data_IF_659333181316
#
_entry.id   IF_659333181316
#
_cell.length_a   1.000
_cell.length_b   1.000
_cell.length_c   1.000
_cell.angle_alpha   90.00
_cell.angle_beta   90.00
_cell.angle_gamma   90.00
#
_symmetry.space_group_name_H-M   'P 1'
#
loop_
_entity.id
_entity.type
_entity.pdbx_description
1 polymer ?
#
# COMPACT_ATOMS: atom_id res chain seq x y z
N UNK A 1 -22.13 16.73 -20.63
CA UNK A 1 -22.20 15.11 -19.79
C UNK A 1 -21.20 14.79 -20.84
N UNK A 2 -21.74 14.38 -22.07
CA UNK A 2 -20.85 13.14 -22.91
C UNK A 2 -20.54 14.03 -23.88
N UNK A 3 -19.97 15.58 -24.26
CA UNK A 3 -18.94 15.88 -25.26
C UNK A 3 -17.64 15.74 -24.31
N UNK A 4 -17.81 16.23 -22.38
CA UNK A 4 -16.58 16.19 -22.37
C UNK A 4 -15.98 14.99 -21.99
N UNK A 5 -17.21 13.45 -21.60
CA UNK A 5 -16.42 12.10 -22.02
C UNK A 5 -15.81 11.69 -23.06
N UNK A 6 -16.14 12.39 -24.23
CA UNK A 6 -15.81 12.08 -25.74
C UNK A 6 -14.45 13.08 -25.89
N UNK A 7 -14.41 13.99 -25.20
CA UNK A 7 -12.78 14.84 -25.32
C UNK A 7 -11.80 14.16 -24.44
N UNK A 8 -12.31 13.99 -22.56
CA UNK A 8 -11.55 13.05 -22.65
C UNK A 8 -11.08 12.01 -23.05
N UNK A 9 -11.79 10.67 -24.00
CA UNK A 9 -11.53 9.57 -24.20
C UNK A 9 -10.59 10.11 -25.34
N UNK A 10 -10.64 11.10 -26.13
CA UNK A 10 -9.70 11.58 -27.59
C UNK A 10 -8.25 11.52 -26.64
N UNK A 11 -8.55 12.12 -25.82
CA UNK A 11 -7.11 12.68 -25.44
C UNK A 11 -6.59 11.69 -24.84
N UNK A 12 -7.01 10.48 -23.92
CA UNK A 12 -6.95 9.29 -23.60
C UNK A 12 -6.04 8.27 -25.07
N UNK A 13 -6.73 8.18 -26.08
CA UNK A 13 -6.41 7.15 -27.12
C UNK A 13 -4.99 8.07 -27.92
N UNK A 14 -5.39 9.74 -27.70
CA UNK A 14 -3.52 10.23 -28.42
C UNK A 14 -3.01 9.94 -27.46
N UNK A 15 -2.82 9.98 -26.16
CA UNK A 15 -2.18 9.51 -25.06
C UNK A 15 -1.35 7.90 -25.24
N UNK A 16 -1.58 7.10 -26.57
CA UNK A 16 -1.15 6.03 -26.42
C UNK A 16 0.31 6.18 -27.66
N UNK A 17 0.41 7.49 -27.91
CA UNK A 17 1.30 7.93 -29.02
C UNK A 17 2.42 8.77 -28.35
N UNK A 18 3.72 8.38 -28.01
CA UNK A 18 4.76 9.27 -27.18
C UNK A 18 4.91 10.27 -27.23
N UNK A 19 4.81 11.20 -28.89
CA UNK A 19 5.13 12.42 -29.34
C UNK A 19 3.76 13.01 -28.86
N UNK A 20 2.79 12.74 -29.08
CA UNK A 20 1.49 12.82 -28.83
C UNK A 20 1.57 13.43 -27.04
N UNK A 21 1.99 12.30 -26.24
CA UNK A 21 2.03 13.01 -25.10
C UNK A 21 2.30 14.33 -24.19
N UNK A 22 3.31 14.35 -24.98
CA UNK A 22 4.51 15.76 -24.45
C UNK A 22 3.53 17.08 -25.29
N UNK A 23 3.12 17.08 -26.54
CA UNK A 23 2.09 18.19 -26.39
C UNK A 23 0.75 18.10 -25.75
N UNK A 24 0.19 16.88 -25.08
CA UNK A 24 -0.60 16.96 -24.45
C UNK A 24 -0.67 17.54 -22.91
N UNK A 25 0.33 17.23 -22.63
CA UNK A 25 1.19 18.14 -21.21
C UNK A 25 1.20 19.19 -21.58
N UNK A 26 2.03 19.42 -22.53
CA UNK A 26 2.47 21.12 -22.63
C UNK A 26 1.30 21.87 -23.14
N UNK A 27 0.33 21.25 -23.31
CA UNK A 27 -1.54 21.91 -23.80
C UNK A 27 -1.95 22.11 -22.34
N UNK A 28 -1.50 21.69 -21.29
CA UNK A 28 -1.99 21.93 -19.78
C UNK A 28 -3.16 20.86 -19.51
N UNK A 29 -3.08 19.59 -20.22
CA UNK A 29 -4.29 19.13 -19.92
C UNK A 29 -4.25 18.19 -18.21
N UNK A 30 -2.58 18.33 -17.76
CA UNK A 30 -2.53 17.92 -16.60
C UNK A 30 -4.24 18.98 -15.49
N UNK A 31 -4.07 19.99 -15.70
CA UNK A 31 -4.71 21.09 -14.74
C UNK A 31 -6.12 20.66 -14.96
N UNK A 32 -6.54 20.81 -16.39
CA UNK A 32 -7.50 20.11 -17.02
C UNK A 32 -8.11 19.00 -15.93
N UNK A 33 -7.52 18.01 -16.45
CA UNK A 33 -7.84 16.83 -15.66
C UNK A 33 -7.96 16.48 -14.26
N UNK A 34 -6.76 17.62 -13.13
CA UNK A 34 -6.90 17.84 -12.04
C UNK A 34 -8.48 18.58 -11.86
N UNK A 35 -8.79 19.58 -12.40
CA UNK A 35 -9.76 20.19 -12.22
C UNK A 35 -11.36 19.19 -12.17
N UNK A 36 -11.28 18.07 -13.60
CA UNK A 36 -12.45 17.52 -13.84
C UNK A 36 -12.46 16.59 -12.17
N UNK A 37 -11.41 15.71 -12.18
CA UNK A 37 -11.55 15.02 -11.21
C UNK A 37 -11.46 15.64 -9.77
N UNK A 38 -11.43 16.36 -9.27
CA UNK A 38 -12.01 17.35 -8.19
C UNK A 38 -13.69 17.60 -8.33
N UNK A 39 -13.99 18.36 -9.31
CA UNK A 39 -15.11 18.75 -9.49
C UNK A 39 -16.26 18.50 -10.47
N UNK A 40 -16.14 17.70 -11.35
CA UNK A 40 -16.86 16.95 -12.63
C UNK A 40 -17.77 15.75 -11.66
N UNK A 41 -18.29 15.93 -12.86
CA UNK A 41 -19.41 14.35 -12.69
C UNK A 41 -18.76 12.85 -12.84
N UNK A 42 -19.19 11.91 -12.34
CA UNK A 42 -18.53 10.69 -11.98
C UNK A 42 -18.24 10.26 -13.23
N UNK A 43 -18.88 10.14 -13.60
CA UNK A 43 -18.59 9.15 -14.94
C UNK A 43 -17.59 10.25 -15.97
N UNK A 44 -17.48 11.24 -16.00
CA UNK A 44 -16.87 12.18 -16.83
C UNK A 44 -15.26 12.06 -15.50
N UNK A 45 -15.15 11.73 -14.79
CA UNK A 45 -14.18 11.63 -13.64
C UNK A 45 -13.25 10.47 -13.56
N UNK A 46 -14.11 9.05 -14.20
CA UNK A 46 -13.58 7.76 -14.52
C UNK A 46 -12.88 8.01 -15.94
N UNK A 47 -13.75 8.63 -16.64
CA UNK A 47 -13.05 8.58 -18.39
C UNK A 47 -11.43 9.75 -18.27
N UNK A 48 -11.41 10.28 -17.22
CA UNK A 48 -10.02 11.01 -17.13
C UNK A 48 -9.15 10.69 -16.10
N UNK A 49 -9.77 9.55 -15.47
CA UNK A 49 -8.42 8.46 -14.72
C UNK A 49 -8.42 7.78 -15.82
N UNK A 50 -8.98 6.99 -16.39
CA UNK A 50 -8.72 5.84 -17.25
C UNK A 50 -7.65 6.63 -18.70
N UNK A 51 -7.66 7.98 -18.57
CA UNK A 51 -7.13 8.85 -19.46
C UNK A 51 -5.55 8.81 -18.98
N UNK A 52 -5.77 9.42 -18.51
CA UNK A 52 -4.52 9.79 -17.17
C UNK A 52 -3.63 8.37 -16.86
N UNK A 53 -4.07 7.27 -16.96
CA UNK A 53 -3.64 5.65 -16.87
C UNK A 53 -2.91 5.07 -18.20
N UNK A 54 -3.60 6.13 -19.24
CA UNK A 54 -3.43 5.71 -20.80
C UNK A 54 -1.86 6.29 -21.13
N UNK A 55 -2.11 7.85 -20.52
CA UNK A 55 -0.99 8.47 -20.55
C UNK A 55 0.49 7.97 -20.02
N UNK A 56 0.08 7.54 -18.70
CA UNK A 56 1.08 6.83 -17.65
C UNK A 56 1.70 5.89 -18.16
N UNK A 57 1.08 4.76 -18.59
CA UNK A 57 1.11 3.53 -19.23
C UNK A 57 2.19 3.75 -20.49
N UNK A 58 1.90 4.90 -21.66
CA UNK A 58 2.89 4.54 -22.74
C UNK A 58 3.71 5.53 -22.78
N UNK A 59 3.85 7.26 -21.79
CA UNK A 59 5.24 7.92 -21.56
C UNK A 59 5.13 8.42 -20.11
N UNK A 60 6.40 7.40 -19.40
CA UNK A 60 6.71 7.47 -17.82
C UNK A 60 6.94 9.23 -17.97
N UNK A 61 7.70 9.91 -18.54
CA UNK A 61 7.84 11.09 -17.74
C UNK A 61 6.72 12.04 -17.54
N UNK A 62 5.38 11.20 -17.96
CA UNK A 62 4.17 12.37 -17.65
C UNK A 62 3.58 11.79 -16.31
N UNK A 63 4.48 11.15 -15.18
CA UNK A 63 4.33 10.65 -14.14
C UNK A 63 4.17 12.07 -13.21
N UNK A 64 5.49 13.28 -13.31
CA UNK A 64 6.35 14.21 -12.82
C UNK A 64 4.92 15.13 -13.10
N UNK A 65 4.56 15.65 -14.26
CA UNK A 65 3.55 16.52 -14.50
C UNK A 65 2.26 16.51 -13.77
N UNK A 66 1.54 15.21 -13.93
CA UNK A 66 0.50 14.70 -13.06
C UNK A 66 0.84 14.88 -11.24
N UNK A 67 2.03 14.13 -10.91
CA UNK A 67 2.19 14.42 -9.59
C UNK A 67 2.11 15.92 -9.38
N UNK A 68 2.87 17.01 -9.69
CA UNK A 68 3.01 18.77 -9.53
C UNK A 68 1.42 18.64 -9.83
N UNK A 69 0.29 18.38 -10.46
CA UNK A 69 -0.90 18.84 -10.79
C UNK A 69 -1.53 18.12 -9.82
N UNK A 70 -1.52 17.73 -8.67
CA UNK A 70 -2.19 17.38 -7.68
C UNK A 70 -3.19 15.77 -8.26
N UNK A 71 -3.04 15.55 -9.22
CA UNK A 71 -3.86 14.24 -9.61
C UNK A 71 -3.34 12.82 -9.01
N UNK A 72 -2.50 12.80 -7.98
CA UNK A 72 -2.08 11.30 -6.98
C UNK A 72 -3.19 11.62 -5.88
N UNK A 73 -2.81 13.23 -5.54
CA UNK A 73 -4.00 13.20 -4.06
C UNK A 73 -5.34 12.76 -4.33
N UNK A 74 -5.81 13.20 -6.07
CA UNK A 74 -7.54 13.39 -6.40
C UNK A 74 -7.57 11.88 -6.57
N UNK A 75 -7.51 11.11 -6.68
CA UNK A 75 -6.97 9.28 -7.19
C UNK A 75 -7.26 8.46 -6.37
N UNK A 76 -6.91 9.43 -5.11
CA UNK A 76 -6.32 8.61 -3.92
C UNK A 76 -7.72 9.00 -2.95
N UNK A 77 -8.02 10.08 -3.18
CA UNK A 77 -9.56 11.06 -2.50
C UNK A 77 -10.61 9.78 -3.21
N UNK A 78 -10.79 9.42 -4.28
CA UNK A 78 -11.90 8.86 -5.08
C UNK A 78 -11.39 7.39 -4.61
N UNK A 79 -10.05 6.74 -4.13
CA UNK A 79 -10.51 5.59 -3.27
C UNK A 79 -10.70 5.31 -2.36
N UNK A 80 -10.45 6.45 -1.65
CA UNK A 80 -11.11 6.56 0.03
C UNK A 80 -12.52 6.66 -0.01
N UNK A 81 -13.41 7.39 -0.36
CA UNK A 81 -14.68 7.52 -1.02
C UNK A 81 -15.63 6.06 -0.48
N UNK A 82 -16.36 6.20 0.53
CA UNK A 82 -16.63 4.84 0.83
C UNK A 82 -16.36 3.68 1.25
N UNK A 83 -15.10 4.16 0.98
CA UNK A 83 -13.89 2.43 1.64
C UNK A 83 -13.47 2.22 3.17
N UNK A 84 -13.15 3.61 3.42
CA UNK A 84 -12.65 3.51 4.66
C UNK A 84 -13.82 4.65 5.50
N UNK A 85 -14.77 3.77 6.34
CA UNK A 85 -15.49 4.50 7.02
C UNK A 85 -14.83 5.77 7.77
N UNK A 86 -15.81 6.89 8.09
CA UNK A 86 -15.07 8.62 8.62
C UNK A 86 -14.32 8.14 9.95
N UNK A 87 -14.43 7.32 10.66
CA UNK A 87 -14.40 6.79 11.87
C UNK A 87 -13.73 5.75 12.25
N UNK A 88 -12.99 5.62 10.92
CA UNK A 88 -11.91 3.74 11.06
C UNK A 88 -11.19 3.88 11.94
N UNK A 89 -10.91 2.82 13.09
CA UNK A 89 -9.84 2.82 13.56
C UNK A 89 -8.48 3.09 13.64
N UNK A 90 -8.45 2.73 12.19
CA UNK A 90 -6.94 3.18 11.48
C UNK A 90 -6.57 4.33 10.29
N UNK A 91 -7.77 5.40 11.24
CA UNK A 91 -7.35 6.79 10.68
C UNK A 91 -6.68 6.92 11.68
N UNK A 92 -4.80 7.24 10.71
CA UNK A 92 -3.98 7.88 10.69
C UNK A 92 -4.30 9.39 11.07
N UNK A 93 -3.97 9.04 12.45
CA UNK A 93 -3.91 11.31 12.98
C UNK A 93 -3.14 11.80 12.20
N UNK A 94 -3.51 12.46 11.19
CA UNK A 94 -2.29 13.63 10.39
C UNK A 94 -2.14 14.28 11.80
N UNK A 95 -0.94 14.47 11.78
CA UNK A 95 -0.46 15.70 12.58
C UNK A 95 -0.93 17.46 12.85
N UNK A 96 -1.40 17.96 11.54
CA UNK A 96 -2.18 18.82 11.43
C UNK A 96 -3.35 19.28 11.90
N UNK A 97 -4.34 18.24 12.37
CA UNK A 97 -5.52 18.44 12.99
C UNK A 97 -5.35 18.39 14.39
N UNK A 98 -4.61 18.34 15.38
CA UNK A 98 -4.03 17.90 16.50
C UNK A 98 -4.37 19.30 17.07
N UNK A 99 -4.74 20.66 16.64
CA UNK A 99 -4.54 21.79 17.55
C UNK A 99 -5.90 22.09 17.49
N UNK A 100 -6.56 21.29 17.68
CA UNK A 100 -8.45 22.13 17.93
C UNK A 100 -7.90 21.80 19.89
N UNK A 101 -8.30 23.17 20.48
CA UNK A 101 -8.34 23.29 22.21
C UNK A 101 -10.02 22.35 22.83
N UNK A 102 -10.95 21.57 22.02
CA UNK A 102 -11.88 21.44 22.12
C UNK A 102 -11.64 20.06 22.92
N UNK A 103 -10.78 19.52 22.20
CA UNK A 103 -10.75 18.00 22.00
C UNK A 103 -10.40 17.34 23.37
N UNK A 104 -9.90 17.78 24.58
CA UNK A 104 -9.83 17.49 25.62
C UNK A 104 -10.44 17.68 26.72
N UNK A 105 -11.76 17.77 26.61
CA UNK A 105 -12.67 18.37 28.21
C UNK A 105 -13.06 16.90 27.79
N UNK A 106 -13.32 15.71 26.83
CA UNK A 106 -14.04 14.71 26.81
C UNK A 106 -13.54 13.55 27.78
N UNK A 107 -12.12 13.66 27.93
CA UNK A 107 -11.44 11.93 28.66
C UNK A 107 -11.87 12.33 30.04
N UNK A 108 -11.88 13.41 30.88
CA UNK A 108 -11.93 13.38 32.29
C UNK A 108 -13.41 13.03 32.97
N UNK A 109 -14.04 11.93 32.55
CA UNK A 109 -15.61 11.52 32.65
C UNK A 109 -15.80 10.08 33.04
N UNK A 110 -15.08 9.43 33.46
CA UNK A 110 -15.31 7.78 33.44
C UNK A 110 -14.69 7.61 34.77
N UNK A 111 -14.78 7.55 36.35
CA UNK A 111 -13.49 6.57 36.66
C UNK A 111 -14.36 6.28 38.00
N UNK A 112 -14.42 5.01 38.88
CA UNK A 112 -15.18 4.35 40.06
C UNK A 112 -15.52 2.99 39.32
N UNK A 113 -15.46 1.82 40.01
CA UNK A 113 -14.45 1.64 41.50
C UNK A 113 -13.57 0.35 41.01
N UNK A 114 -12.78 0.13 41.77
CA UNK A 114 -12.26 -0.87 42.69
C UNK A 114 -12.40 -2.01 42.67
N UNK A 115 -11.55 -3.14 43.45
CA UNK A 115 -10.48 -3.57 44.30
C UNK A 115 -9.31 -3.90 43.47
N UNK A 116 -8.21 -4.27 44.07
CA UNK A 116 -7.25 -3.95 45.51
C UNK A 116 -6.13 -4.38 45.15
N UNK A 117 -4.98 -4.47 46.32
CA UNK A 117 -3.89 -5.01 47.13
C UNK A 117 -2.37 -4.23 46.11
N UNK A 118 -1.34 -3.50 46.48
CA UNK A 118 -0.79 -3.44 47.15
C UNK A 118 1.01 -4.37 46.76
N UNK A 119 1.84 -4.01 46.51
CA UNK A 119 3.34 -4.12 47.32
C UNK A 119 4.19 -3.33 47.07
N UNK A 120 4.64 -3.47 47.72
CA UNK A 120 5.72 -1.82 48.05
C UNK A 120 7.20 -2.20 47.12
N UNK A 121 8.54 -1.40 46.96
CA UNK A 121 9.46 -0.99 47.31
C UNK A 121 10.00 0.30 46.77
N UNK A 122 10.99 0.50 47.51
CA UNK A 122 11.88 1.76 48.04
C UNK A 122 12.82 2.17 46.60
N UNK A 123 12.58 3.24 46.29
CA UNK A 123 14.04 3.92 46.53
C UNK A 123 13.92 5.85 46.47
N UNK A 124 14.54 6.18 47.39
CA UNK A 124 14.79 7.73 47.90
C UNK A 124 16.27 7.66 47.21
N UNK A 125 16.16 9.19 46.58
CA UNK A 125 17.90 9.77 46.73
C UNK A 125 17.76 11.37 45.92
N UNK A 126 17.97 12.27 46.31
CA UNK A 126 17.30 13.75 46.82
C UNK A 126 17.92 14.66 45.74
N UNK A 127 17.01 16.33 46.02
CA UNK A 127 17.10 17.47 45.88
C UNK A 127 18.64 18.09 45.69
N UNK A 128 18.41 19.27 44.65
CA UNK A 128 19.33 20.29 44.71
C UNK A 128 17.84 21.42 44.86
N UNK A 129 18.37 22.49 45.48
CA UNK A 129 17.44 23.76 45.69
C UNK A 129 18.00 24.85 45.64
N UNK A 130 17.26 26.31 45.13
CA UNK A 130 17.46 27.67 45.74
C UNK A 130 18.24 28.65 44.67
N UNK A 131 18.32 29.73 44.67
CA UNK A 131 16.55 30.15 44.84
C UNK A 131 16.45 31.38 43.72
N UNK A 132 15.38 32.32 43.69
CA UNK A 132 15.10 33.78 43.35
C UNK A 132 14.18 33.82 43.03
N UNK A 133 13.00 34.19 43.53
CA UNK A 133 12.56 35.65 43.95
C UNK A 133 11.71 36.33 42.38
N UNK A 134 10.86 37.12 42.44
CA UNK A 134 9.48 37.50 43.90
C UNK A 134 8.53 37.98 42.91
N UNK A 135 7.32 37.70 42.57
CA UNK A 135 6.08 38.28 43.33
C UNK A 135 4.87 37.96 42.98
N UNK A 136 4.15 37.06 43.61
CA UNK A 136 2.82 37.71 44.49
C UNK A 136 1.47 38.64 43.80
N UNK A 137 0.24 38.18 43.59
CA UNK A 137 -0.89 38.07 43.98
C UNK A 137 -2.06 37.65 43.43
N UNK A 138 -2.55 36.67 43.93
CA UNK A 138 -3.89 36.68 44.58
C UNK A 138 -4.99 36.99 43.35
N UNK A 139 -6.55 36.48 43.49
CA UNK A 139 -6.92 35.29 44.01
C UNK A 139 -8.07 35.63 44.14
N UNK A 140 -9.14 34.62 44.05
CA UNK A 140 -10.44 34.17 43.82
C UNK A 140 -11.42 34.52 43.06
N UNK A 141 -12.23 33.37 42.03
CA UNK A 141 -13.80 33.33 42.26
C UNK A 141 -14.35 34.16 42.64
N UNK A 142 -15.48 33.85 41.83
CA UNK A 142 -16.84 34.14 42.24
C UNK A 142 -17.83 32.93 41.12
N UNK A 143 -18.61 31.78 41.81
CA UNK A 143 -19.53 30.80 41.01
C UNK A 143 -21.04 31.40 41.75
N UNK A 144 -21.75 30.54 41.36
CA UNK A 144 -23.27 30.39 41.25
C UNK A 144 -23.91 32.04 41.45
N UNK A 145 -25.30 32.03 41.43
CA UNK A 145 -26.19 31.54 41.75
C UNK A 145 -27.42 32.50 40.95
N UNK A 146 -28.81 32.12 40.34
CA UNK A 146 -29.62 30.92 40.23
C UNK A 146 -30.51 31.60 39.06
N UNK A 147 -31.39 30.60 38.45
CA UNK A 147 -32.41 30.71 37.27
C UNK A 147 -33.59 31.13 38.10
N UNK A 148 -34.65 31.03 37.26
CA UNK A 148 -36.24 31.64 37.44
C UNK A 148 -36.60 32.63 38.09
N UNK A 149 -37.67 33.54 37.67
CA UNK A 149 -38.78 34.03 37.96
C UNK A 149 -39.09 34.51 36.58
N UNK A 150 -41.38 33.91 36.63
CA UNK A 150 -41.99 34.09 35.47
C UNK A 150 -42.84 35.01 35.91
N UNK A 151 -43.14 35.71 35.24
CA UNK A 151 -44.49 36.38 35.49
C UNK A 151 -44.45 38.20 34.52
N UNK A 152 -44.49 38.49 32.87
CA UNK A 152 -45.51 38.94 32.61
C UNK A 152 -46.25 40.23 33.07
N UNK A 153 -45.98 41.09 32.05
CA UNK A 153 -47.61 42.35 31.63
C UNK A 153 -47.68 42.82 30.21
N UNK A 154 -48.71 43.19 30.21
CA UNK A 154 -49.40 43.40 29.10
C UNK A 154 -49.89 44.55 28.87
N UNK A 155 -49.47 45.44 27.78
CA UNK A 155 -50.18 46.68 27.37
C UNK A 155 -49.86 46.47 25.64
N UNK A 156 -51.24 46.35 25.17
CA UNK A 156 -51.43 47.10 23.51
C UNK A 156 -51.63 48.47 23.23
N UNK A 157 -51.69 49.46 22.28
CA UNK A 157 -52.32 50.41 22.08
C UNK A 157 -51.91 50.11 20.39
N UNK A 158 -52.69 51.12 19.95
CA UNK A 158 -53.11 50.92 18.52
C UNK A 158 -52.44 51.53 16.99
N UNK A 159 -52.62 51.35 15.86
CA UNK A 159 -53.02 51.97 14.57
C UNK A 159 -52.06 53.49 14.71
N UNK A 160 -51.05 53.71 13.37
CA UNK A 160 -51.91 54.17 12.06
C UNK A 160 -51.44 54.46 10.92
N UNK A 161 -52.34 54.12 9.88
CA UNK A 161 -52.25 54.30 8.50
C UNK A 161 -51.02 55.11 7.96
N UNK A 162 -49.96 54.94 6.92
CA UNK A 162 -50.33 55.80 5.41
C UNK A 162 -49.12 55.38 4.36
N UNK A 163 -49.08 55.13 3.01
CA UNK A 163 -48.43 54.97 1.77
C UNK A 163 -47.60 56.43 1.60
N UNK A 164 -46.80 56.13 1.29
CA UNK A 164 -46.19 56.44 -0.24
C UNK A 164 -44.83 56.51 -0.79
N UNK A 165 -44.45 56.11 -1.61
CA UNK A 165 -43.47 56.11 -2.18
C UNK A 165 -42.09 55.78 -2.43
N UNK A 166 -40.69 55.55 -3.84
CA UNK A 166 -40.46 55.15 -4.06
C UNK A 166 -38.39 56.28 -3.58
N UNK A 167 -37.61 55.46 -2.82
CA UNK A 167 -36.44 55.46 -4.63
C UNK A 167 -35.31 54.41 -3.11
N UNK A 168 -34.33 54.02 -4.29
CA UNK A 168 -32.84 53.78 -3.91
C UNK A 168 -32.49 53.45 -2.72
N UNK A 169 -31.86 52.56 -2.31
CA UNK A 169 -30.68 52.39 -1.85
C UNK A 169 -30.56 50.94 -1.13
N UNK A 170 -30.39 49.33 -2.67
CA UNK A 170 -29.35 48.42 -2.26
C UNK A 170 -28.37 48.70 -1.83
N UNK A 171 -27.51 48.28 -0.73
CA UNK A 171 -25.95 47.90 -0.02
C UNK A 171 -26.02 46.75 -0.39
N UNK A 172 -25.53 46.42 -1.34
CA UNK A 172 -24.66 44.60 -1.64
C UNK A 172 -23.74 44.87 -0.43
N UNK A 173 -24.31 43.79 0.39
CA UNK A 173 -23.30 43.02 1.15
C UNK A 173 -23.43 41.16 0.46
N UNK A 174 -21.81 41.09 0.03
CA UNK A 174 -21.52 39.95 -0.72
C UNK A 174 -21.90 38.78 0.22
N UNK A 175 -22.88 37.93 0.10
CA UNK A 175 -22.51 36.79 0.82
C UNK A 175 -21.52 36.04 0.03
N UNK A 176 -20.24 35.01 0.84
CA UNK A 176 -19.24 34.15 -0.22
C UNK A 176 -19.91 32.70 0.10
N UNK A 177 -19.68 32.63 -1.30
CA UNK A 177 -19.94 30.94 -1.45
C UNK A 177 -19.48 29.72 -0.56
N UNK A 178 -20.14 29.62 0.50
CA UNK A 178 -19.68 28.12 0.95
C UNK A 178 -20.87 26.77 0.80
N UNK A 179 -21.24 27.07 -0.24
CA UNK A 179 -22.53 25.63 -0.56
C UNK A 179 -21.94 24.74 -1.50
N UNK A 180 -21.04 25.06 -2.53
CA UNK A 180 -20.48 24.25 -3.27
C UNK A 180 -19.93 22.97 -2.87
N UNK A 181 -19.22 22.93 -1.64
CA UNK A 181 -18.27 21.57 -1.38
C UNK A 181 -19.52 20.96 -0.80
N UNK A 182 -20.62 21.03 -0.12
CA UNK A 182 -21.72 20.13 0.27
C UNK A 182 -21.96 19.58 -0.94
N UNK A 183 -22.74 20.31 -1.89
CA UNK A 183 -23.97 19.79 -2.59
C UNK A 183 -22.68 18.89 -4.10
N UNK A 184 -21.63 18.52 -4.03
CA UNK A 184 -20.56 17.97 -4.48
C UNK A 184 -20.56 16.67 -3.71
N UNK A 185 -20.72 16.33 -2.45
CA UNK A 185 -20.36 15.39 -1.59
C UNK A 185 -21.08 14.34 -1.75
N UNK A 186 -22.76 15.31 -1.53
CA UNK A 186 -24.15 14.58 -1.75
C UNK A 186 -24.06 14.23 -3.56
N UNK A 187 -23.96 14.63 -4.30
CA UNK A 187 -24.11 14.14 -5.44
C UNK A 187 -22.97 12.82 -5.44
N UNK A 188 -21.98 12.55 -5.32
CA UNK A 188 -21.35 11.30 -5.40
C UNK A 188 -21.31 10.59 -4.33
N UNK A 189 -22.56 10.74 -3.32
CA UNK A 189 -23.19 9.53 -2.68
C UNK A 189 -24.40 9.12 -3.33
N UNK A 190 -25.03 10.12 -4.02
CA UNK A 190 -26.06 9.31 -4.59
C UNK A 190 -25.86 8.85 -6.70
N UNK A 191 -24.39 8.77 -6.66
CA UNK A 191 -24.15 7.58 -7.58
C UNK A 191 -24.53 6.68 -7.83
N UNK A 192 -24.37 5.74 -8.69
CA UNK A 192 -25.05 4.27 -8.87
C UNK A 192 -23.47 3.22 -8.32
N UNK A 193 -24.09 2.44 -7.73
CA UNK A 193 -22.64 1.69 -7.15
C UNK A 193 -21.80 0.78 -8.75
N UNK A 194 -22.33 0.75 -9.63
CA UNK A 194 -21.89 0.69 -10.66
C UNK A 194 -20.40 1.57 -10.93
N UNK A 195 -20.83 2.99 -11.41
CA UNK A 195 -20.28 4.12 -11.52
C UNK A 195 -19.14 4.09 -10.35
N UNK A 196 -19.73 3.88 -9.04
CA UNK A 196 -18.53 4.16 -8.05
C UNK A 196 -17.19 3.23 -8.11
N UNK A 197 -17.62 1.95 -8.64
CA UNK A 197 -16.87 1.08 -9.09
C UNK A 197 -16.20 1.14 -9.74
N UNK A 198 -16.36 1.78 -10.87
CA UNK A 198 -15.43 1.89 -12.22
C UNK A 198 -14.74 2.94 -11.76
N UNK A 199 -14.91 4.35 -11.16
CA UNK A 199 -13.88 5.21 -10.67
C UNK A 199 -13.17 4.75 -9.93
N UNK A 200 -13.65 3.75 -8.91
CA UNK A 200 -12.33 3.01 -8.12
C UNK A 200 -11.18 2.17 -8.69
N UNK A 201 -11.80 1.21 -9.79
CA UNK A 201 -11.31 0.72 -11.12
C UNK A 201 -10.39 1.36 -11.39
N UNK A 202 -10.83 2.57 -12.19
CA UNK A 202 -9.86 3.54 -13.03
C UNK A 202 -9.38 4.60 -11.92
N UNK A 203 -9.42 4.57 -10.82
CA UNK A 203 -8.46 5.19 -10.17
C UNK A 203 -7.23 4.36 -9.65
N UNK A 204 -7.34 3.53 -9.40
CA UNK A 204 -6.63 1.74 -8.97
C UNK A 204 -5.49 1.63 -10.12
N UNK A 205 -5.87 1.67 -11.68
CA UNK A 205 -5.48 1.48 -12.80
C UNK A 205 -3.96 2.40 -13.00
N UNK A 206 -4.62 3.95 -12.82
CA UNK A 206 -4.30 5.10 -12.76
C UNK A 206 -3.28 5.61 -11.62
N UNK A 207 -3.19 5.10 -10.77
CA UNK A 207 -2.08 4.88 -9.62
C UNK A 207 -1.36 3.71 -9.79
N UNK A 208 -1.51 2.58 -10.48
CA UNK A 208 -0.46 1.33 -10.98
C UNK A 208 0.52 2.10 -12.05
N UNK A 209 0.17 2.90 -12.91
CA UNK A 209 1.27 3.45 -13.90
C UNK A 209 1.74 4.72 -13.42
N UNK A 210 0.96 5.62 -12.55
CA UNK A 210 1.97 6.59 -11.88
C UNK A 210 3.17 5.94 -10.79
N UNK A 211 2.75 5.22 -10.03
CA UNK A 211 3.53 4.60 -9.04
C UNK A 211 4.78 3.99 -10.02
N UNK A 212 4.49 3.36 -11.07
CA UNK A 212 5.14 2.29 -11.93
C UNK A 212 6.91 3.08 -11.89
N UNK A 213 7.75 2.54 -11.24
CA UNK A 213 8.94 3.19 -10.82
C UNK A 213 9.16 4.54 -10.73
N UNK A 214 8.27 4.83 -10.29
CA UNK A 214 8.61 6.32 -9.51
C UNK A 214 8.45 6.13 -7.66
N UNK A 215 9.45 6.27 -7.12
CA UNK A 215 9.83 6.79 -5.91
C UNK A 215 8.92 7.56 -5.39
N UNK A 216 8.94 8.95 -5.78
CA UNK A 216 8.29 10.04 -5.21
C UNK A 216 7.00 9.76 -5.29
N UNK A 217 6.32 9.54 -6.36
CA UNK A 217 4.80 9.35 -6.32
C UNK A 217 4.57 8.06 -5.61
N UNK A 218 5.14 7.02 -5.01
CA UNK A 218 4.88 5.88 -4.32
C UNK A 218 5.39 6.20 -2.43
N UNK A 219 6.47 6.98 -2.68
CA UNK A 219 5.76 7.81 -1.25
C UNK A 219 5.00 8.57 -1.01
N UNK A 220 4.37 8.95 -2.01
CA UNK A 220 3.37 10.22 -1.65
C UNK A 220 1.70 9.61 -1.78
N UNK A 221 1.83 8.00 -2.47
CA UNK A 221 1.00 7.35 -2.15
C UNK A 221 0.60 6.62 -0.96
N UNK A 222 1.69 5.90 -0.21
CA UNK A 222 2.12 5.23 0.63
C UNK A 222 2.27 6.21 2.17
N UNK A 223 2.25 7.39 1.97
CA UNK A 223 1.81 8.03 3.07
C UNK A 223 0.73 8.52 2.85
N UNK A 224 -0.20 8.56 2.02
CA UNK A 224 -1.63 8.35 2.32
C UNK A 224 -2.27 7.39 3.03
N UNK A 225 -3.52 7.61 2.97
CA UNK A 225 -4.38 6.12 3.06
C UNK A 225 -4.64 5.31 2.36
N UNK A 226 -4.09 5.31 0.71
CA UNK A 226 -4.03 4.38 -0.60
C UNK A 226 -3.56 3.22 0.19
N UNK A 227 -2.91 2.82 0.72
CA UNK A 227 -2.89 1.53 0.65
C UNK A 227 -3.56 1.00 1.51
N UNK A 228 -4.00 1.45 2.59
CA UNK A 228 -5.18 0.80 3.17
C UNK A 228 -6.49 0.52 2.42
N UNK A 229 -6.84 1.83 1.54
CA UNK A 229 -7.28 1.47 0.48
C UNK A 229 -8.14 0.40 -0.36
N UNK A 230 -6.68 0.47 -0.96
CA UNK A 230 -6.18 -0.85 -1.72
C UNK A 230 -6.17 -2.22 -1.33
N UNK A 231 -5.84 -2.06 0.14
CA UNK A 231 -6.18 -3.51 0.84
C UNK A 231 -7.67 -4.05 0.86
N UNK A 232 -8.66 -3.10 0.87
CA UNK A 232 -9.65 -3.22 1.23
C UNK A 232 -10.29 -3.52 -0.08
N UNK A 233 -10.12 -2.89 -1.04
CA UNK A 233 -10.80 -3.15 -2.63
C UNK A 233 -9.97 -4.07 -2.93
N UNK A 234 -8.89 -4.43 -2.43
CA UNK A 234 -8.53 -6.37 -2.98
C UNK A 234 -9.16 -7.43 -2.16
N UNK A 235 -9.93 -7.09 -1.23
CA UNK A 235 -10.92 -7.65 -0.33
C UNK A 235 -12.19 -7.83 -0.84
N UNK A 236 -12.82 -6.76 -1.00
CA UNK A 236 -14.06 -6.67 -0.84
C UNK A 236 -14.31 -5.83 -2.14
N UNK A 237 -13.72 -5.08 -3.28
CA UNK A 237 -14.18 -5.03 -4.66
C UNK A 237 -15.07 -6.06 -5.40
N UNK A 238 -15.59 -5.53 -6.44
CA UNK A 238 -15.98 -6.27 -7.96
C UNK A 238 -14.09 -6.92 -8.09
N UNK A 239 -14.44 -7.43 -9.33
CA UNK A 239 -12.98 -7.90 -10.24
C UNK A 239 -12.06 -7.16 -10.93
N UNK A 240 -12.49 -6.22 -10.87
CA UNK A 240 -11.83 -5.51 -11.91
C UNK A 240 -11.52 -4.15 -10.65
N UNK A 241 -11.99 -4.37 -9.77
CA UNK A 241 -11.43 -3.18 -8.82
C UNK A 241 -10.38 -4.06 -7.95
N UNK A 242 -10.68 -5.25 -7.94
CA UNK A 242 -9.62 -6.21 -7.32
C UNK A 242 -8.21 -6.37 -8.16
N UNK A 243 -8.47 -6.40 -9.15
CA UNK A 243 -7.54 -6.93 -10.15
C UNK A 243 -6.63 -5.50 -10.62
N UNK A 244 -6.90 -4.16 -10.62
CA UNK A 244 -6.64 -3.02 -10.46
C UNK A 244 -6.13 -2.77 -9.06
N UNK A 245 -6.68 -2.67 -8.13
CA UNK A 245 -5.83 -3.03 -6.87
C UNK A 245 -4.77 -3.69 -6.45
N UNK A 246 -4.77 -4.87 -7.07
CA UNK A 246 -3.06 -5.58 -6.84
C UNK A 246 -2.69 -5.47 -7.95
N UNK A 247 -2.69 -5.06 -8.81
CA UNK A 247 -1.67 -4.52 -10.01
C UNK A 247 -0.56 -3.08 -9.71
N UNK A 248 -2.01 -2.18 -8.84
CA UNK A 248 -1.01 -1.43 -8.23
C UNK A 248 -0.22 -1.42 -6.72
N UNK A 249 -0.22 -2.31 -6.15
CA UNK A 249 0.40 -2.83 -5.12
C UNK A 249 1.51 -3.47 -5.37
N UNK A 250 1.33 -4.27 -6.17
CA UNK A 250 2.54 -4.98 -7.44
C UNK A 250 3.58 -4.16 -7.92
N UNK A 251 3.14 -2.96 -8.56
CA UNK A 251 4.20 -1.57 -8.96
C UNK A 251 4.86 -0.89 -7.72
N UNK A 252 4.30 -0.57 -6.81
CA UNK A 252 4.34 -0.09 -5.24
C UNK A 252 5.36 -0.89 -4.61
N UNK A 253 4.92 -2.22 -4.41
CA UNK A 253 5.95 -3.60 -3.80
C UNK A 253 7.35 -3.33 -5.00
N UNK A 254 7.13 -3.02 -6.20
CA UNK A 254 8.61 -3.37 -7.43
C UNK A 254 9.46 -2.27 -6.88
N UNK A 255 8.58 -0.94 -6.78
CA UNK A 255 9.93 0.33 -6.26
C UNK A 255 10.34 0.04 -4.83
N UNK A 256 9.21 -0.72 -3.56
CA UNK A 256 9.90 -0.45 -2.40
C UNK A 256 10.61 -1.68 -2.83
N UNK A 257 10.85 -2.53 -3.70
CA UNK A 257 11.90 -4.11 -3.40
C UNK A 257 13.44 -2.82 -4.04
N UNK A 258 13.78 -1.85 -4.79
CA UNK A 258 14.61 -1.33 -4.80
C UNK A 258 15.14 -0.15 -4.17
N UNK A 259 14.09 0.24 -3.50
CA UNK A 259 14.38 1.96 -2.77
C UNK A 259 14.31 1.72 -1.22
N UNK A 260 15.54 1.01 -0.57
CA UNK A 260 14.86 0.95 0.61
C UNK A 260 14.86 1.55 1.85
N UNK A 261 14.30 2.67 2.00
CA UNK A 261 13.68 4.39 2.54
C UNK A 261 12.27 3.74 2.19
N UNK A 262 11.49 4.06 1.24
CA UNK A 262 10.22 3.39 0.74
C UNK A 262 9.95 2.22 1.52
N UNK A 263 11.05 0.76 1.07
CA UNK A 263 10.94 -0.34 2.11
C UNK A 263 10.59 0.09 3.46
N UNK A 264 11.26 0.86 4.32
CA UNK A 264 11.70 0.71 5.42
C UNK A 264 9.82 2.01 6.28
N UNK A 265 9.41 2.62 5.38
CA UNK A 265 8.69 3.14 5.67
C UNK A 265 7.18 2.88 5.60
N UNK A 266 6.74 2.58 4.35
CA UNK A 266 5.57 2.20 3.69
C UNK A 266 5.54 0.72 4.50
N UNK A 267 6.54 -0.19 4.03
CA UNK A 267 6.13 -1.76 4.34
C UNK A 267 7.23 -2.25 6.10
N UNK A 268 7.05 -1.59 6.74
CA UNK A 268 7.10 -1.90 8.35
C UNK A 268 6.47 -3.08 8.82
N UNK A 269 6.77 -4.06 9.08
CA UNK A 269 6.11 -5.37 9.93
C UNK A 269 5.04 -4.97 10.67
N UNK A 270 5.60 -3.82 11.33
CA UNK A 270 4.82 -3.92 12.91
C UNK A 270 3.36 -2.47 12.56
N UNK A 271 3.56 -2.60 10.89
CA UNK A 271 2.37 -1.19 11.11
C UNK A 271 1.30 -2.15 10.35
N UNK A 272 -0.23 -1.99 11.11
CA UNK A 272 -1.31 -2.38 10.64
C UNK A 272 -1.76 -2.47 9.17
N UNK A 273 -1.41 -1.21 8.38
CA UNK A 273 -1.37 -1.03 6.95
C UNK A 273 -0.62 -2.16 5.90
N UNK A 274 0.60 -2.02 6.40
CA UNK A 274 1.54 -3.11 5.46
C UNK A 274 0.93 -4.52 6.16
N UNK A 275 0.61 -5.23 7.21
CA UNK A 275 -0.08 -6.52 7.79
C UNK A 275 -1.08 -6.67 6.91
N UNK A 276 -1.89 -5.31 6.57
CA UNK A 276 -3.09 -5.59 6.09
C UNK A 276 -3.04 -6.24 4.74
N UNK A 277 -1.91 -5.13 4.30
CA UNK A 277 -1.71 -5.57 2.53
C UNK A 277 -1.03 -6.77 2.16
N UNK A 278 0.06 -7.45 3.28
CA UNK A 278 0.74 -8.72 3.32
C UNK A 278 -0.40 -10.00 3.22
N UNK A 279 -1.84 -9.82 4.44
CA UNK A 279 -2.41 -10.51 4.80
C UNK A 279 -3.40 -10.67 3.52
N UNK A 280 -3.74 -9.47 2.48
CA UNK A 280 -4.54 -10.13 1.44
C UNK A 280 -3.86 -10.80 0.53
N UNK A 281 -2.20 -10.73 0.07
CA UNK A 281 -1.51 -11.37 -0.62
C UNK A 281 -1.72 -12.82 -0.55
N UNK A 282 -0.76 -13.04 1.14
CA UNK A 282 -0.73 -14.00 1.71
C UNK A 282 -2.10 -15.66 1.41
N UNK A 283 -3.71 -14.53 1.38
CA UNK A 283 -5.00 -15.06 1.37
C UNK A 283 -5.14 -15.54 0.06
N UNK A 284 -5.22 -14.24 -1.06
CA UNK A 284 -4.76 -15.31 -2.63
C UNK A 284 -3.59 -15.97 -2.80
N UNK A 285 -2.47 -16.13 -2.40
CA UNK A 285 -1.71 -17.58 -2.84
C UNK A 285 -1.77 -18.24 -1.79
N UNK A 286 -2.61 -18.66 -0.54
CA UNK A 286 -3.00 -19.94 -0.42
C UNK A 286 -4.69 -20.21 -0.81
N UNK A 287 -5.24 -19.85 -1.67
CA UNK A 287 -6.40 -20.24 -2.77
C UNK A 287 -6.12 -19.51 -4.23
N UNK A 288 -5.07 -20.04 -4.98
CA UNK A 288 -5.15 -19.94 -6.13
C UNK A 288 -5.72 -20.02 -7.18
N UNK A 289 -7.20 -19.15 -7.55
CA UNK A 289 -8.22 -19.59 -8.65
C UNK A 289 -8.38 -18.21 -9.19
N UNK A 290 -7.55 -17.46 -9.11
CA UNK A 290 -7.52 -16.19 -10.03
C UNK A 290 -6.71 -15.22 -10.93
N UNK A 291 -6.79 -14.31 -11.47
CA UNK A 291 -5.80 -13.52 -12.08
C UNK A 291 -5.24 -12.90 -11.39
N UNK A 292 -5.35 -13.09 -9.60
CA UNK A 292 -4.68 -11.58 -8.58
C UNK A 292 -3.58 -12.59 -8.23
N UNK A 293 -3.66 -14.22 -8.55
CA UNK A 293 -2.26 -15.30 -8.27
C UNK A 293 -0.76 -14.35 -8.28
N UNK A 294 -0.56 -13.95 -9.49
CA UNK A 294 0.95 -13.80 -10.15
C UNK A 294 1.23 -12.86 -9.81
N UNK A 295 0.53 -11.61 -9.42
CA UNK A 295 0.86 -9.99 -8.91
C UNK A 295 0.47 -10.36 -7.13
N UNK A 296 0.30 -11.22 -6.50
CA UNK A 296 0.23 -11.36 -5.50
C UNK A 296 1.71 -11.91 -4.89
N UNK A 297 2.15 -13.20 -5.71
CA UNK A 297 3.21 -13.71 -5.27
C UNK A 297 4.44 -12.93 -5.27
N UNK A 298 4.15 -12.10 -7.02
CA UNK A 298 5.44 -11.23 -7.31
C UNK A 298 5.15 -10.05 -6.07
N UNK A 299 4.19 -9.21 -5.35
CA UNK A 299 4.28 -8.50 -4.31
C UNK A 299 4.85 -9.27 -3.16
N UNK A 300 4.71 -10.24 -2.68
CA UNK A 300 5.49 -11.29 -1.06
C UNK A 300 7.02 -11.11 -1.70
N UNK A 301 7.52 -11.38 -2.71
CA UNK A 301 8.63 -12.03 -3.11
C UNK A 301 9.39 -10.31 -2.97
N UNK A 302 8.68 -9.54 -3.84
CA UNK A 302 8.87 -7.67 -3.67
C UNK A 302 9.41 -7.56 -2.30
N UNK A 303 8.75 -8.24 -1.59
CA UNK A 303 8.47 -7.65 -0.32
C UNK A 303 9.94 -8.41 0.82
N UNK A 304 10.40 -9.35 0.44
CA UNK A 304 11.28 -10.40 0.91
C UNK A 304 12.37 -9.79 2.03
N UNK A 305 12.57 -9.00 1.88
CA UNK A 305 13.62 -7.83 2.66
C UNK A 305 12.86 -7.63 3.65
N UNK A 306 11.55 -7.33 3.60
CA UNK A 306 10.73 -6.19 4.85
C UNK A 306 10.75 -7.46 6.27
N UNK A 307 10.81 -8.64 6.12
CA UNK A 307 9.88 -9.69 6.68
C UNK A 307 11.13 -9.70 7.80
N UNK A 308 10.42 -10.38 9.57
CA UNK A 308 11.27 -10.69 10.27
C UNK A 308 11.36 -12.19 10.59
N UNK A 309 12.92 -12.53 11.20
CA UNK A 309 13.03 -14.16 11.39
C UNK A 309 12.09 -14.92 11.99
N UNK A 310 11.05 -14.41 12.74
CA UNK A 310 9.92 -15.24 13.34
C UNK A 310 8.67 -15.20 12.33
N UNK A 311 8.89 -14.41 11.28
CA UNK A 311 7.59 -14.24 10.27
C UNK A 311 7.71 -15.13 8.63
N UNK A 312 7.52 -16.69 8.77
CA UNK A 312 7.98 -17.13 7.61
C UNK A 312 6.88 -18.17 7.33
N UNK A 313 5.60 -17.64 7.63
CA UNK A 313 3.86 -17.82 7.06
C UNK A 313 3.89 -18.06 5.13
N UNK A 314 4.83 -16.90 4.51
CA UNK A 314 4.90 -17.12 3.27
C UNK A 314 5.62 -18.00 2.09
N UNK A 315 6.75 -18.57 3.12
CA UNK A 315 7.33 -19.37 2.64
C UNK A 315 6.23 -20.62 2.43
N UNK A 316 5.89 -21.74 3.22
CA UNK A 316 4.91 -22.45 2.91
C UNK A 316 4.06 -22.18 1.59
N UNK A 317 3.06 -21.57 1.79
CA UNK A 317 2.21 -21.25 0.58
C UNK A 317 3.32 -21.24 -0.88
N UNK A 318 4.34 -20.54 -1.00
CA UNK A 318 5.14 -20.45 -2.11
C UNK A 318 5.64 -21.55 -2.22
N UNK A 319 6.41 -22.62 -1.04
CA UNK A 319 6.67 -23.66 -1.80
C UNK A 319 5.99 -24.68 -1.94
N UNK A 320 4.78 -24.70 -1.81
CA UNK A 320 2.96 -25.45 -2.25
C UNK A 320 3.13 -25.15 -3.31
N UNK A 321 3.13 -24.06 -4.08
CA UNK A 321 3.27 -23.36 -5.32
C UNK A 321 4.72 -24.00 -6.31
N UNK A 322 5.38 -24.63 -5.96
CA UNK A 322 6.05 -25.26 -6.98
C UNK A 322 4.99 -26.86 -7.04
N UNK A 323 4.47 -27.56 -6.38
CA UNK A 323 3.75 -28.75 -6.44
C UNK A 323 2.53 -28.15 -7.46
N UNK A 324 2.43 -29.26 -8.69
CA UNK A 324 1.08 -29.42 -9.75
C UNK A 324 0.38 -28.46 -10.49
N UNK A 325 1.04 -27.09 -9.98
CA UNK A 325 0.59 -25.40 -10.41
C UNK A 325 0.67 -25.23 -11.89
N UNK A 326 0.64 -24.10 -12.86
CA UNK A 326 0.10 -23.86 -13.88
C UNK A 326 2.29 -23.40 -13.96
N UNK A 327 2.84 -23.21 -15.36
CA UNK A 327 4.26 -23.14 -15.44
C UNK A 327 4.25 -21.60 -15.07
N UNK A 328 3.39 -20.53 -15.38
CA UNK A 328 3.48 -19.37 -15.00
C UNK A 328 3.77 -18.91 -13.51
N UNK A 329 2.49 -19.66 -12.75
CA UNK A 329 2.53 -19.67 -11.41
C UNK A 329 3.68 -20.23 -10.56
N UNK A 330 4.05 -21.20 -10.86
CA UNK A 330 5.13 -22.01 -10.59
C UNK A 330 6.74 -21.47 -10.98
N UNK A 331 6.77 -20.26 -12.43
CA UNK A 331 7.86 -19.69 -12.18
C UNK A 331 8.20 -18.77 -11.42
N UNK A 332 7.10 -17.67 -11.03
CA UNK A 332 7.03 -16.67 -10.44
C UNK A 332 6.99 -17.34 -9.15
N UNK A 333 6.30 -18.22 -8.39
CA UNK A 333 6.58 -18.54 -7.00
C UNK A 333 8.05 -19.24 -7.06
N UNK A 334 8.80 -19.53 -8.15
CA UNK A 334 10.49 -19.74 -7.72
C UNK A 334 11.22 -18.91 -7.51
N UNK A 335 10.86 -17.52 -8.67
CA UNK A 335 11.23 -16.21 -8.46
C UNK A 335 11.29 -15.34 -7.29
N UNK A 336 9.85 -15.56 -6.70
CA UNK A 336 9.60 -14.95 -5.44
C UNK A 336 10.37 -15.67 -4.36
N UNK A 337 10.50 -16.96 -4.29
CA UNK A 337 11.76 -18.14 -3.47
C UNK A 337 13.19 -17.12 -3.63
N UNK A 338 13.28 -17.27 -4.57
CA UNK A 338 14.94 -16.55 -4.97
C UNK A 338 15.24 -15.26 -4.14
N UNK A 339 14.27 -14.28 -4.14
CA UNK A 339 14.73 -12.90 -3.45
C UNK A 339 14.29 -13.42 -1.61
N UNK A 340 13.93 -14.61 -1.59
CA UNK A 340 13.95 -14.68 0.29
C UNK A 340 15.43 -15.69 0.18
N UNK A 341 15.66 -16.81 -0.56
CA UNK A 341 17.34 -17.48 -0.47
C UNK A 341 18.25 -16.52 -1.02
N UNK A 342 17.96 -15.44 -1.92
CA UNK A 342 19.47 -14.35 -2.55
C UNK A 342 20.13 -14.17 -1.64
N UNK A 343 21.35 -13.87 -1.93
CA UNK A 343 22.21 -13.13 -0.67
C UNK A 343 21.84 -11.74 -0.31
N UNK A 344 21.03 -11.13 -1.31
CA UNK A 344 20.66 -9.35 -0.63
C UNK A 344 19.44 -9.76 0.56
N UNK A 345 19.44 -10.82 0.84
CA UNK A 345 18.29 -10.72 1.99
C UNK A 345 19.12 -11.48 3.10
N UNK A 346 19.68 -10.49 4.40
CA UNK A 346 20.00 -11.27 5.30
C UNK A 346 19.43 -12.13 5.87
N UNK A 347 18.30 -12.79 5.85
CA UNK A 347 17.42 -14.41 6.48
C UNK A 347 17.67 -15.40 5.51
N UNK A 348 18.53 -15.03 4.61
CA UNK A 348 18.88 -16.20 3.19
C UNK A 348 19.03 -17.89 4.42
N UNK A 349 19.68 -18.38 5.06
CA UNK A 349 20.08 -19.15 5.27
C UNK A 349 18.69 -19.75 6.35
N UNK A 350 17.54 -18.77 7.24
CA UNK A 350 16.64 -19.33 7.59
C UNK A 350 15.91 -19.77 6.98
N UNK A 351 15.51 -19.21 5.51
CA UNK A 351 14.45 -19.20 4.68
C UNK A 351 14.92 -20.28 3.81
N UNK A 352 16.07 -20.87 3.46
CA UNK A 352 16.62 -21.73 2.59
C UNK A 352 16.33 -23.11 3.44
N UNK A 353 16.64 -22.80 4.56
CA UNK A 353 16.22 -24.25 6.33
C UNK A 353 14.79 -24.29 5.18
N UNK A 354 13.89 -23.18 6.08
CA UNK A 354 12.55 -23.62 6.05
C UNK A 354 11.89 -24.13 4.78
N UNK A 355 12.45 -23.60 3.25
CA UNK A 355 12.34 -23.91 2.27
C UNK A 355 12.62 -25.77 2.01
N UNK A 356 13.69 -26.14 2.23
CA UNK A 356 14.29 -27.37 2.40
C UNK A 356 13.21 -28.35 3.62
N UNK A 357 13.11 -27.77 4.65
CA UNK A 357 12.19 -28.67 5.55
C UNK A 357 10.94 -28.57 4.70
N UNK A 358 10.42 -27.81 4.08
CA UNK A 358 8.96 -27.92 3.75
C UNK A 358 8.65 -28.96 2.18
N UNK A 359 9.64 -29.49 2.05
CA UNK A 359 10.03 -30.31 0.88
C UNK A 359 10.41 -30.24 -0.23
N UNK A 360 10.88 -28.24 -0.34
CA UNK A 360 10.84 -27.81 -1.85
C UNK A 360 12.05 -28.38 -2.31
N UNK A 361 13.19 -29.09 -1.98
CA UNK A 361 14.40 -30.05 -2.90
C UNK A 361 13.25 -30.59 -4.04
N UNK A 362 12.28 -31.75 -3.53
CA UNK A 362 11.81 -32.77 -3.93
C UNK A 362 10.57 -32.25 -5.11
N UNK A 363 10.54 -30.47 -5.27
CA UNK A 363 9.26 -30.00 -6.38
C UNK A 363 10.71 -29.41 -7.40
N UNK A 364 11.66 -29.25 -6.57
CA UNK A 364 12.40 -28.66 -7.56
C UNK A 364 13.00 -29.52 -8.04
N UNK A 365 13.42 -30.53 -7.75
CA UNK A 365 14.38 -31.79 -9.41
C UNK A 365 13.37 -31.88 -10.42
N UNK A 366 12.50 -32.23 -10.45
CA UNK A 366 11.78 -32.36 -11.76
C UNK A 366 11.33 -31.16 -12.39
N UNK A 367 10.96 -30.28 -12.06
CA UNK A 367 10.97 -28.85 -12.65
C UNK A 367 12.38 -28.30 -13.36
N UNK A 368 13.53 -28.66 -12.78
CA UNK A 368 14.92 -28.12 -13.02
C UNK A 368 14.92 -29.45 -14.07
N UNK A 369 14.30 -30.79 -14.48
CA UNK A 369 15.33 -31.33 -15.26
C UNK A 369 14.09 -31.34 -16.51
N UNK A 370 12.80 -31.03 -16.14
CA UNK A 370 11.91 -31.86 -17.16
C UNK A 370 10.68 -30.09 -17.38
N UNK A 371 11.08 -29.14 -16.64
CA UNK A 371 10.06 -27.67 -16.61
C UNK A 371 10.43 -27.02 -17.99
N UNK A 372 9.87 -26.34 -18.67
CA UNK A 372 9.67 -25.26 -19.48
C UNK A 372 10.75 -24.13 -19.33
N UNK A 373 11.19 -23.77 -20.19
CA UNK A 373 12.74 -22.36 -19.39
C UNK A 373 12.01 -21.58 -18.84
N UNK A 374 10.87 -21.03 -18.52
CA UNK A 374 10.42 -20.20 -17.74
C UNK A 374 10.34 -20.48 -16.14
N UNK A 375 9.90 -21.62 -15.82
CA UNK A 375 10.00 -22.52 -14.48
C UNK A 375 11.47 -22.99 -14.07
N UNK A 376 11.91 -23.77 -15.44
CA UNK A 376 13.55 -24.23 -14.94
C UNK A 376 14.50 -23.43 -14.40
N UNK A 377 14.95 -21.87 -15.37
CA UNK A 377 16.15 -21.17 -14.65
C UNK A 377 15.55 -20.62 -13.14
N UNK A 378 14.32 -20.17 -12.92
CA UNK A 378 13.70 -19.96 -11.78
C UNK A 378 14.26 -20.82 -10.59
N UNK A 379 13.86 -22.49 -10.84
CA UNK A 379 14.22 -23.19 -9.98
C UNK A 379 15.45 -24.02 -10.18
N UNK A 380 16.21 -23.58 -10.92
CA UNK A 380 17.78 -23.99 -10.64
C UNK A 380 18.46 -22.75 -10.09
N UNK A 381 18.25 -21.98 -10.42
CA UNK A 381 18.61 -20.48 -9.35
C UNK A 381 18.11 -20.85 -7.69
N UNK A 382 16.99 -21.10 -7.50
CA UNK A 382 16.66 -21.51 -6.26
C UNK A 382 17.47 -22.53 -5.68
N UNK A 383 17.65 -24.07 -6.28
CA UNK A 383 18.62 -25.09 -5.75
C UNK A 383 19.90 -24.71 -5.45
N UNK A 384 20.24 -23.74 -6.62
CA UNK A 384 21.56 -23.33 -6.36
C UNK A 384 21.96 -22.39 -4.80
N UNK A 385 20.72 -21.61 -4.70
CA UNK A 385 21.07 -21.15 -3.33
C UNK A 385 20.49 -21.73 -2.09
N UNK A 386 19.58 -22.66 -2.07
CA UNK A 386 19.38 -24.09 -1.57
C UNK A 386 20.80 -24.65 -1.09
N UNK A 387 22.13 -25.21 -2.08
CA UNK A 387 23.05 -25.48 -2.02
C UNK A 387 24.08 -24.72 -1.52
N UNK A 388 24.27 -23.95 -1.99
CA UNK A 388 25.64 -22.21 -1.48
C UNK A 388 24.88 -22.26 -0.02
N UNK A 389 24.04 -22.28 0.65
CA UNK A 389 23.21 -21.76 1.98
C UNK A 389 23.21 -22.34 2.84
N UNK A 390 23.22 -23.78 2.69
CA UNK A 390 22.85 -24.84 3.30
C UNK A 390 23.36 -25.95 3.20
N UNK A 391 24.43 -26.32 2.41
CA UNK A 391 25.57 -27.51 2.17
C UNK A 391 25.95 -28.24 3.05
N UNK A 392 25.39 -28.56 4.50
CA UNK A 392 24.83 -29.65 5.21
C UNK A 392 23.87 -30.14 5.38
N UNK A 393 23.18 -29.71 4.63
CA UNK A 393 21.77 -30.10 4.36
C UNK A 393 21.61 -32.34 3.98
N UNK A 394 21.33 -32.44 4.88
CA UNK A 394 20.84 -34.61 4.84
C UNK A 394 20.15 -34.65 3.60
N UNK A 395 19.37 -33.89 2.80
CA UNK A 395 18.03 -33.69 2.11
C UNK A 395 18.31 -33.55 0.64
N UNK A 396 19.47 -32.46 0.94
CA UNK A 396 20.43 -32.21 -0.33
C UNK A 396 21.42 -33.47 -0.64
N UNK A 397 21.90 -33.98 -0.25
CA UNK A 397 22.40 -35.03 -0.25
C UNK A 397 21.96 -36.76 -0.61
N UNK A 398 20.51 -36.81 -0.05
CA UNK A 398 19.99 -37.87 -0.34
C UNK A 398 18.87 -37.39 -1.56
N UNK A 399 18.93 -36.39 -1.82
CA UNK A 399 18.30 -35.71 -3.14
C UNK A 399 19.13 -35.67 -4.30
N UNK A 400 20.42 -36.31 -4.53
CA UNK A 400 21.52 -36.35 -5.19
C UNK A 400 21.65 -34.94 -5.96
N UNK A 401 21.59 -33.71 -5.39
CA UNK A 401 21.39 -32.07 -5.76
C UNK A 401 22.72 -32.00 -6.49
N UNK A 402 24.00 -32.88 -6.27
CA UNK A 402 25.45 -32.08 -6.86
C UNK A 402 24.90 -32.91 -7.92
N UNK A 403 24.69 -34.00 -8.38
CA UNK A 403 24.82 -35.15 -9.47
C UNK A 403 23.59 -34.37 -10.80
N UNK A 404 22.55 -33.50 -10.32
CA UNK A 404 21.79 -32.31 -11.06
C UNK A 404 22.76 -31.04 -11.16
N UNK A 405 23.71 -30.44 -10.36
CA UNK A 405 23.81 -29.09 -10.48
C UNK A 405 25.40 -29.62 -11.63
N UNK A 406 26.09 -30.60 -11.72
CA UNK A 406 26.99 -31.04 -12.47
C UNK A 406 25.97 -31.34 -14.04
N UNK A 407 24.87 -32.21 -14.54
CA UNK A 407 24.01 -32.20 -15.47
C UNK A 407 23.86 -30.95 -15.85
N UNK A 408 23.12 -29.91 -15.01
CA UNK A 408 22.85 -28.47 -15.75
C UNK A 408 23.86 -27.74 -15.81
N UNK A 409 25.34 -27.64 -15.48
CA UNK A 409 26.22 -27.59 -16.22
C UNK A 409 26.72 -27.82 -17.30
N UNK A 410 26.01 -29.06 -17.86
CA UNK A 410 26.46 -29.32 -19.60
C UNK A 410 25.25 -28.75 -20.24
N UNK A 411 24.09 -28.21 -19.67
CA UNK A 411 22.91 -27.74 -20.76
C UNK A 411 23.43 -26.11 -21.11
N UNK A 412 23.93 -25.66 -22.21
CA UNK A 412 23.98 -24.26 -22.61
C UNK A 412 23.09 -23.47 -22.54
N UNK A 413 21.69 -23.71 -22.26
CA UNK A 413 20.58 -22.78 -22.17
C UNK A 413 20.47 -22.21 -20.63
N UNK A 414 20.91 -23.47 -19.80
CA UNK A 414 21.10 -22.57 -18.15
C UNK A 414 22.28 -22.09 -17.94
N UNK A 415 23.72 -21.96 -18.65
CA UNK A 415 24.56 -21.14 -18.50
C UNK A 415 24.81 -20.03 -19.37
N UNK A 416 23.60 -19.28 -19.88
CA UNK A 416 23.50 -18.25 -20.92
C UNK A 416 23.92 -16.85 -19.82
N UNK A 417 23.80 -17.14 -18.67
CA UNK A 417 24.21 -15.66 -17.75
C UNK A 417 25.26 -16.15 -17.02
N UNK A 418 26.53 -15.29 -17.01
CA UNK A 418 26.68 -15.30 -16.26
C UNK A 418 27.25 -15.34 -14.81
N UNK A 419 26.55 -14.98 -14.16
CA UNK A 419 25.90 -14.64 -12.96
C UNK A 419 25.69 -16.49 -12.33
N UNK A 420 24.60 -16.82 -13.05
CA UNK A 420 24.38 -18.42 -12.85
C UNK A 420 25.75 -19.33 -13.00
N UNK A 421 26.11 -18.97 -14.04
CA UNK A 421 27.42 -19.92 -13.66
C UNK A 421 28.50 -19.74 -12.64
N UNK A 422 28.46 -18.02 -12.30
CA UNK A 422 29.33 -17.83 -11.20
C UNK A 422 28.24 -18.57 -9.83
N UNK A 423 27.28 -18.65 -9.53
CA UNK A 423 26.84 -19.18 -8.70
C UNK A 423 26.30 -20.85 -8.40
N UNK A 424 26.24 -21.49 -9.22
CA UNK A 424 26.45 -22.90 -9.67
C UNK A 424 27.95 -23.44 -9.40
N UNK A 425 28.82 -22.62 -9.68
CA UNK A 425 30.48 -22.75 -9.65
C UNK A 425 30.41 -23.03 -8.12
N UNK A 426 29.85 -22.29 -6.99
CA UNK A 426 30.36 -21.68 -5.44
C UNK A 426 29.52 -22.84 -4.99
N UNK A 427 28.21 -22.82 -5.28
CA UNK A 427 27.33 -24.32 -4.54
C UNK A 427 27.77 -25.38 -5.03
N UNK A 428 27.90 -26.00 -5.73
CA UNK A 428 28.72 -26.91 -6.40
C UNK A 428 29.73 -27.25 -5.70
N UNK A 429 30.74 -26.10 -5.03
CA UNK A 429 32.26 -26.51 -4.52
C UNK A 429 31.81 -26.35 -2.88
N UNK A 430 30.77 -25.39 -2.56
CA UNK A 430 30.12 -25.84 -1.32
C UNK A 430 29.49 -26.86 -1.04
N UNK A 431 28.44 -27.66 -1.53
CA UNK A 431 28.45 -29.04 -1.69
C UNK A 431 28.83 -30.64 -1.54
N UNK A 432 29.94 -30.16 -2.53
CA UNK A 432 31.58 -31.43 -2.51
C UNK A 432 32.25 -30.77 -1.00
N UNK A 433 32.48 -30.30 -0.52
CA UNK A 433 33.17 -29.94 0.43
C UNK A 433 32.62 -30.65 1.93
N UNK A 434 30.97 -30.97 2.08
CA UNK A 434 30.54 -31.22 2.83
C UNK A 434 30.15 -33.03 2.97
N UNK A 435 29.52 -33.13 1.53
CA UNK A 435 29.47 -34.28 1.33
C UNK A 435 31.03 -35.24 1.31
N UNK A 436 31.90 -34.91 0.94
CA UNK A 436 33.39 -35.03 1.24
C UNK A 436 33.86 -35.55 2.46
N UNK A 437 33.50 -34.64 3.69
CA UNK A 437 33.45 -35.00 5.19
C UNK A 437 32.35 -36.04 5.61
N UNK A 438 31.07 -36.32 5.76
CA UNK A 438 30.30 -37.25 5.47
C UNK A 438 30.61 -38.15 5.28
N UNK A 439 31.15 -38.56 3.68
CA UNK A 439 32.31 -40.38 3.66
C UNK A 439 32.93 -40.81 4.35
N UNK A 440 33.95 -39.50 5.42
CA UNK A 440 34.91 -39.58 5.69
C UNK A 440 34.76 -39.86 7.53
N UNK A 441 33.40 -39.93 7.63
CA UNK A 441 33.21 -41.22 9.13
C UNK A 441 33.85 -40.44 10.53
N UNK A 442 33.87 -39.22 10.94
CA UNK A 442 33.65 -39.06 12.02
C UNK A 442 32.38 -39.24 13.02
N UNK A 443 32.05 -40.16 13.22
CA UNK A 443 31.34 -40.08 14.61
C UNK A 443 32.54 -40.14 16.42
#
# INVERSE_FOLDING_TARGET
>A
MEGQENAARAIGLLGRDPESVEQIVNAGACQVFAKILKEGHMKVQVVVAWAVSELAAHHRKCQDPFAQNNIIRLLVKHLAFETIPEHSKYAITSKQNSLSIHSIVLANAMGGDKDGEMIEDDRQFPSHTMPGQHNQNQMHNVVANTLAMKSTMNTKTNNNNQNHHHQHHQKHTKHHDTLAGSSIKKHRELEDPATKAEMKSMAARALRYLCAGNVNICKSVTESRALLCLAVLLEKGPDDVKYNSAMALMEITAVAEQDSSLRRSAFKPTAPVAKAVVDQFLRIIEMPDSELTIPSIRSIGNLARTFRATETRFIHPLVHLLDESEPEVTGEAALALNKFAGPENFLHDTHCKEIIKLGGVKHLLPLVYFGEQIVQIPCFILLCYLALHVPDSETLAQEEVLNLLEWATKQPHMMQDKDIDTLVYEAKKRLELYQSRGSKGYH
#
